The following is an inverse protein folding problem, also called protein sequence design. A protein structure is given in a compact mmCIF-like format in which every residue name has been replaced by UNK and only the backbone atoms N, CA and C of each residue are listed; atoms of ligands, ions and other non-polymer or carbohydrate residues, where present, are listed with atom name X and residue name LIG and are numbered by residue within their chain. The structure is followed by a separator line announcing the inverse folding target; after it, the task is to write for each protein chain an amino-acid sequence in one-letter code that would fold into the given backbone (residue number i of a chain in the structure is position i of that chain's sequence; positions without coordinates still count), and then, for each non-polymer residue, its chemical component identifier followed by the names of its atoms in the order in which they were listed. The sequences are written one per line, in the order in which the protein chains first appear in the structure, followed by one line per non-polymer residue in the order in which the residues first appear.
data_IF_581597009987
#
_entry.id   IF_581597009987
#
_cell.length_a   1.000
_cell.length_b   1.000
_cell.length_c   1.000
_cell.angle_alpha   90.00
_cell.angle_beta   90.00
_cell.angle_gamma   90.00
#
_symmetry.space_group_name_H-M   'P 1'
#
loop_
_entity.id
_entity.type
_entity.pdbx_description
1 polymer ?
#
# COMPACT_ATOMS: atom_id res chain seq x y z
N UNK A 1 -41.19 -21.93 -26.58
CA UNK A 1 -39.69 -21.23 -26.72
C UNK A 1 -39.13 -21.74 -24.86
N UNK A 2 -38.21 -22.48 -24.99
CA UNK A 2 -37.77 -22.72 -23.51
C UNK A 2 -36.92 -21.76 -23.18
N UNK A 3 -37.22 -20.98 -21.81
CA UNK A 3 -36.05 -20.37 -21.06
C UNK A 3 -35.09 -20.68 -20.62
N UNK A 4 -33.77 -20.82 -21.57
CA UNK A 4 -32.47 -21.46 -20.43
C UNK A 4 -32.45 -21.22 -19.80
N UNK A 5 -32.28 -21.90 -18.63
CA UNK A 5 -32.35 -21.66 -17.16
C UNK A 5 -30.47 -20.92 -17.04
N UNK A 6 -30.38 -19.38 -16.58
CA UNK A 6 -29.35 -19.22 -16.60
C UNK A 6 -28.47 -20.25 -14.87
N UNK A 7 -27.54 -20.39 -15.86
CA UNK A 7 -26.23 -22.01 -15.31
C UNK A 7 -26.01 -21.30 -13.98
N UNK A 8 -26.36 -22.18 -12.53
CA UNK A 8 -25.60 -21.78 -11.33
C UNK A 8 -24.03 -21.58 -11.19
N UNK A 9 -23.78 -19.90 -10.82
CA UNK A 9 -22.87 -19.52 -11.42
C UNK A 9 -22.16 -20.01 -9.86
N UNK A 10 -21.36 -20.53 -10.04
CA UNK A 10 -20.58 -20.84 -8.38
C UNK A 10 -19.58 -19.81 -8.25
N UNK A 11 -20.24 -18.94 -7.50
CA UNK A 11 -18.96 -17.85 -6.76
C UNK A 11 -17.96 -18.62 -5.99
N UNK A 12 -17.03 -19.25 -6.42
CA UNK A 12 -16.12 -19.76 -5.09
C UNK A 12 -15.37 -18.10 -4.55
N UNK A 13 -16.02 -17.90 -2.96
CA UNK A 13 -15.34 -17.00 -2.20
C UNK A 13 -14.19 -17.27 -2.20
N UNK A 14 -13.15 -17.33 -3.01
CA UNK A 14 -11.46 -17.62 -2.67
C UNK A 14 -11.14 -16.33 -2.56
N UNK A 15 -11.69 -15.40 -1.21
CA UNK A 15 -10.59 -14.03 -1.25
C UNK A 15 -9.30 -14.29 -1.45
N UNK A 16 -8.58 -12.99 -2.66
CA UNK A 16 -6.99 -13.16 -2.70
C UNK A 16 -6.44 -13.41 -1.14
N UNK A 17 -5.62 -13.89 -1.40
CA UNK A 17 -4.89 -13.98 -0.13
C UNK A 17 -4.14 -12.78 -0.41
N UNK A 18 -4.46 -11.91 0.81
CA UNK A 18 -4.24 -10.66 1.13
C UNK A 18 -2.71 -10.04 1.08
N UNK A 19 -2.36 -11.16 1.51
CA UNK A 19 -0.32 -11.26 1.95
C UNK A 19 0.10 -11.32 -0.10
N UNK A 20 -0.73 -11.92 -0.77
CA UNK A 20 -0.05 -11.80 -2.01
C UNK A 20 -0.55 -10.60 -3.10
N UNK A 21 -0.77 -9.94 -2.98
CA UNK A 21 -1.78 -8.62 -3.53
C UNK A 21 -0.61 -7.70 -3.88
N UNK A 22 0.18 -7.08 -2.51
CA UNK A 22 1.47 -6.37 -3.07
C UNK A 22 2.96 -7.52 -3.76
N UNK A 23 3.09 -6.85 -4.60
CA UNK A 23 4.88 -7.53 -4.73
C UNK A 23 5.79 -6.68 -4.23
N UNK A 24 5.83 -7.26 -3.06
CA UNK A 24 6.65 -6.74 -1.93
C UNK A 24 8.21 -6.84 -2.70
N UNK A 25 9.13 -7.79 -3.38
CA UNK A 25 9.95 -7.34 -4.60
C UNK A 25 10.19 -6.26 -4.86
N UNK A 26 9.18 -6.40 -5.78
CA UNK A 26 9.18 -4.39 -6.41
C UNK A 26 9.50 -3.45 -5.60
N UNK A 27 8.57 -3.11 -4.13
CA UNK A 27 8.47 -2.68 -3.79
C UNK A 27 10.03 -2.10 -2.79
N UNK A 28 10.46 -3.41 -2.79
CA UNK A 28 12.38 -3.43 -2.03
C UNK A 28 13.23 -3.25 -2.79
N UNK A 29 12.99 -2.88 -4.44
CA UNK A 29 14.01 -2.71 -4.83
C UNK A 29 13.93 -1.45 -6.32
N UNK A 30 12.85 -0.27 -5.59
CA UNK A 30 12.23 0.54 -5.98
C UNK A 30 14.00 1.57 -5.63
N UNK A 31 13.90 2.24 -7.31
CA UNK A 31 15.25 3.47 -6.45
C UNK A 31 14.36 4.91 -5.92
N UNK A 32 15.41 5.61 -5.58
CA UNK A 32 14.65 6.48 -5.23
C UNK A 32 13.89 7.79 -5.86
N UNK A 33 14.27 7.85 -7.08
CA UNK A 33 13.57 8.45 -8.07
C UNK A 33 12.18 7.95 -8.76
N UNK A 34 12.56 6.42 -8.54
CA UNK A 34 10.99 6.18 -9.18
C UNK A 34 10.17 6.06 -7.35
N UNK A 35 10.50 6.30 -6.32
CA UNK A 35 10.32 6.48 -4.90
C UNK A 35 9.62 7.73 -5.54
N UNK A 36 9.80 8.70 -5.50
CA UNK A 36 9.53 10.23 -5.15
C UNK A 36 8.29 10.23 -6.56
N UNK A 37 8.85 10.20 -7.90
CA UNK A 37 8.20 9.66 -9.22
C UNK A 37 6.59 9.35 -8.58
N UNK A 38 6.46 8.08 -7.86
CA UNK A 38 5.10 7.76 -7.56
C UNK A 38 4.51 8.46 -6.25
N UNK A 39 5.39 8.89 -5.43
CA UNK A 39 4.48 9.82 -4.47
C UNK A 39 3.99 10.88 -5.01
N UNK A 40 4.93 11.41 -5.77
CA UNK A 40 4.34 12.79 -6.47
C UNK A 40 3.10 12.39 -7.64
N UNK A 41 3.06 11.31 -8.03
CA UNK A 41 1.93 10.97 -9.11
C UNK A 41 1.16 10.40 -8.13
N UNK A 42 0.80 10.08 -7.06
CA UNK A 42 -0.20 9.47 -6.04
C UNK A 42 -1.79 10.35 -5.87
N UNK A 43 -2.70 10.35 -6.52
CA UNK A 43 -4.00 11.13 -6.14
C UNK A 43 -4.09 11.25 -4.22
N UNK A 44 -3.79 10.35 -3.98
CA UNK A 44 -3.91 10.33 -2.23
C UNK A 44 -2.89 10.89 -1.53
N UNK A 45 -1.59 11.02 -2.27
CA UNK A 45 -1.02 12.20 -1.47
C UNK A 45 -1.19 13.18 -1.33
N UNK A 46 -1.26 13.62 0.40
CA UNK A 46 -1.68 15.04 1.21
C UNK A 46 -0.62 16.18 0.48
N UNK A 47 -1.23 17.35 0.37
CA UNK A 47 -0.25 18.36 -0.15
C UNK A 47 0.69 18.69 0.97
N UNK A 48 2.08 18.69 0.40
CA UNK A 48 3.29 18.92 1.51
C UNK A 48 3.14 20.07 2.19
N UNK A 49 2.04 20.78 3.31
CA UNK A 49 2.77 22.13 3.50
C UNK A 49 3.13 21.98 4.85
N UNK A 50 3.51 20.92 5.88
CA UNK A 50 4.43 21.19 6.43
C UNK A 50 5.61 21.79 6.54
N UNK A 51 6.34 22.50 7.34
CA UNK A 51 7.16 22.62 7.66
C UNK A 51 8.17 21.88 8.68
N UNK A 52 9.00 20.96 7.96
CA UNK A 52 9.74 19.84 9.03
C UNK A 52 11.17 20.34 9.31
N UNK A 53 11.69 20.96 9.16
CA UNK A 53 12.81 22.14 9.15
C UNK A 53 13.41 21.64 10.67
N UNK A 54 12.54 21.55 11.72
CA UNK A 54 12.83 20.92 12.46
C UNK A 54 11.55 19.60 13.30
N UNK A 55 11.44 18.72 12.44
CA UNK A 55 11.24 17.41 12.60
C UNK A 55 12.26 16.52 12.81
N UNK A 56 11.59 15.57 13.80
CA UNK A 56 12.44 14.66 14.35
C UNK A 56 12.30 13.77 14.26
N UNK A 57 12.51 12.42 13.69
CA UNK A 57 11.69 10.95 13.49
C UNK A 57 12.72 10.44 15.25
N UNK A 58 11.39 10.29 15.83
CA UNK A 58 11.69 9.78 17.59
C UNK A 58 10.94 8.28 17.01
N UNK A 59 12.08 7.29 17.01
CA UNK A 59 12.21 6.05 16.92
C UNK A 59 12.00 5.16 18.63
N UNK A 60 10.89 4.50 18.64
CA UNK A 60 10.51 3.65 19.92
C UNK A 60 11.28 3.18 20.33
N UNK A 61 12.16 2.65 19.46
CA UNK A 61 13.81 1.99 20.15
C UNK A 61 14.35 3.01 20.65
N UNK A 62 14.37 4.61 20.68
CA UNK A 62 15.50 5.53 21.78
C UNK A 62 14.35 5.82 22.78
N UNK A 63 12.96 5.08 23.08
CA UNK A 63 12.68 5.24 24.33
C UNK A 63 12.84 4.41 25.53
N UNK A 64 13.10 3.10 25.08
CA UNK A 64 13.51 2.05 26.18
C UNK A 64 14.98 2.31 26.85
N UNK A 65 15.85 2.44 25.73
CA UNK A 65 17.39 2.90 26.35
C UNK A 65 17.47 4.15 27.37
N UNK A 66 16.56 4.56 27.66
CA UNK A 66 16.94 6.00 28.32
C UNK A 66 16.18 5.76 29.54
N UNK A 67 16.15 4.84 29.83
CA UNK A 67 15.34 4.75 31.94
C UNK A 67 16.61 4.27 32.73
#
# INVERSE_FOLDING_TARGET
MERLALGRINITNNPPDINNLTDWERVKSMSDAEIEANALSDPDALPFDDDWENAAIISAYNKLTSQ
#
